data_IF_612734843440
#
_entry.id   IF_612734843440
#
_cell.length_a   1.000
_cell.length_b   1.000
_cell.length_c   1.000
_cell.angle_alpha   90.00
_cell.angle_beta   90.00
_cell.angle_gamma   90.00
#
_symmetry.space_group_name_H-M   'P 1'
#
loop_
_entity.id
_entity.type
_entity.pdbx_description
1 polymer ?
#
# COMPACT_ATOMS: atom_id res chain seq x y z
N UNK A 1 -18.04 30.38 15.09
CA UNK A 1 -18.35 29.19 16.23
C UNK A 1 -17.16 28.24 14.86
N UNK A 2 -16.29 28.29 15.86
CA UNK A 2 -14.58 28.12 15.46
C UNK A 2 -14.62 25.91 15.81
N UNK A 3 -14.98 25.55 14.66
CA UNK A 3 -14.24 23.92 14.68
C UNK A 3 -13.14 24.03 14.85
N UNK A 4 -13.11 23.24 16.04
CA UNK A 4 -11.15 22.91 16.53
C UNK A 4 -11.05 21.56 15.61
N UNK A 5 -10.56 21.99 14.97
CA UNK A 5 -9.59 21.02 13.97
C UNK A 5 -9.32 19.55 15.28
N UNK A 6 -9.90 19.05 15.77
CA UNK A 6 -9.02 17.50 16.42
C UNK A 6 -9.10 16.70 15.49
N UNK A 7 -8.24 16.37 14.53
CA UNK A 7 -7.84 15.53 13.67
C UNK A 7 -6.45 15.54 13.87
N UNK A 8 -6.28 14.09 14.60
CA UNK A 8 -5.01 13.60 14.91
C UNK A 8 -4.19 13.68 16.32
N UNK A 9 -3.75 12.48 17.26
CA UNK A 9 -3.28 12.14 17.78
C UNK A 9 -2.17 11.74 16.46
N UNK A 10 -0.78 12.26 16.85
CA UNK A 10 -0.01 11.82 15.87
C UNK A 10 0.14 10.45 16.52
N UNK A 11 -0.28 9.09 15.75
CA UNK A 11 0.38 8.41 15.41
C UNK A 11 1.85 8.45 15.02
N UNK A 12 2.47 7.94 15.89
CA UNK A 12 4.40 8.43 16.23
C UNK A 12 4.87 8.18 14.23
N UNK A 13 4.16 7.19 13.71
CA UNK A 13 4.31 7.28 12.34
C UNK A 13 3.29 7.20 11.46
N UNK A 14 3.09 7.50 10.28
CA UNK A 14 2.03 7.76 9.73
C UNK A 14 1.89 6.58 8.58
N UNK A 15 0.54 6.29 8.39
CA UNK A 15 0.20 5.21 7.11
C UNK A 15 0.65 5.33 5.95
N UNK A 16 1.37 4.84 4.88
CA UNK A 16 1.60 5.29 3.66
C UNK A 16 0.90 4.27 2.74
N UNK A 17 0.23 4.73 2.01
CA UNK A 17 -0.57 3.50 1.38
C UNK A 17 -0.14 3.73 0.22
N UNK A 18 0.41 2.46 -1.29
CA UNK A 18 0.95 2.74 -2.44
C UNK A 18 1.02 1.53 -3.02
N UNK A 19 0.70 1.52 -4.00
CA UNK A 19 0.48 0.99 -4.72
C UNK A 19 1.41 1.14 -6.11
N UNK A 20 2.21 -0.21 -7.03
CA UNK A 20 3.25 0.29 -7.84
C UNK A 20 2.80 -0.87 -9.31
N UNK A 21 2.79 -0.29 -10.28
CA UNK A 21 3.02 -0.90 -11.74
C UNK A 21 4.02 -0.78 -11.95
N UNK A 22 4.64 -1.91 -13.06
CA UNK A 22 5.70 -2.89 -12.97
C UNK A 22 5.97 -3.44 -14.55
N UNK A 23 6.69 -3.89 -14.91
CA UNK A 23 7.10 -4.19 -16.23
C UNK A 23 7.33 -5.53 -16.19
N UNK A 24 7.37 -6.21 -14.77
CA UNK A 24 7.47 -7.73 -14.52
C UNK A 24 7.83 -8.10 -13.15
N UNK A 25 7.67 -9.19 -12.95
CA UNK A 25 7.80 -10.01 -11.47
C UNK A 25 9.57 -9.66 -10.65
N UNK A 26 8.89 -9.36 -9.64
CA UNK A 26 10.22 -9.31 -8.44
C UNK A 26 11.07 -10.98 -8.45
N UNK A 27 12.35 -11.15 -8.28
CA UNK A 27 12.71 -12.17 -8.13
C UNK A 27 14.35 -12.57 -8.92
N UNK A 28 14.23 -14.06 -8.78
CA UNK A 28 15.55 -14.06 -10.43
C UNK A 28 14.62 -14.71 -11.44
N UNK A 29 14.71 -13.70 -12.58
CA UNK A 29 14.11 -13.71 -13.67
C UNK A 29 14.80 -14.17 -15.28
N UNK A 30 14.49 -15.14 -16.07
CA UNK A 30 15.42 -15.46 -16.98
C UNK A 30 14.90 -15.03 -18.17
N UNK A 31 15.51 -14.19 -18.81
CA UNK A 31 14.88 -13.62 -19.98
C UNK A 31 14.81 -14.11 -21.04
N UNK A 32 14.79 -14.06 -22.33
CA UNK A 32 14.65 -15.17 -23.20
C UNK A 32 15.62 -15.47 -23.75
N UNK A 33 16.73 -14.80 -23.75
CA UNK A 33 18.40 -15.11 -24.01
C UNK A 33 18.80 -15.80 -23.27
N UNK A 34 17.84 -16.36 -21.84
CA UNK A 34 19.09 -17.22 -20.96
C UNK A 34 19.57 -16.23 -20.12
N UNK A 35 19.81 -14.57 -20.40
CA UNK A 35 20.24 -14.24 -19.23
C UNK A 35 19.01 -14.19 -17.96
N UNK A 36 20.03 -14.28 -16.32
CA UNK A 36 19.35 -14.25 -15.45
C UNK A 36 19.39 -12.89 -14.75
N UNK A 37 18.70 -12.35 -14.39
CA UNK A 37 18.20 -10.89 -13.48
C UNK A 37 17.66 -10.78 -12.21
N UNK A 38 18.08 -9.93 -11.42
CA UNK A 38 17.23 -9.70 -10.48
C UNK A 38 15.73 -8.92 -11.04
N UNK A 39 14.26 -9.21 -10.94
CA UNK A 39 13.30 -8.61 -11.45
C UNK A 39 13.08 -7.49 -11.04
N UNK A 40 13.22 -6.87 -9.82
CA UNK A 40 12.96 -5.42 -9.29
C UNK A 40 14.19 -4.29 -9.61
N UNK A 41 15.65 -4.96 -10.46
CA UNK A 41 16.44 -4.29 -10.59
C UNK A 41 16.18 -3.94 -12.01
N UNK A 42 16.18 -5.13 -13.02
CA UNK A 42 15.65 -5.11 -14.32
C UNK A 42 14.04 -4.58 -15.14
N UNK A 43 13.46 -4.54 -14.67
CA UNK A 43 11.77 -4.54 -15.21
C UNK A 43 11.95 -2.57 -14.39
N UNK A 44 11.20 -2.06 -15.21
CA UNK A 44 10.64 -0.68 -15.19
C UNK A 44 9.55 -0.95 -14.20
N UNK A 45 10.11 0.20 -13.27
CA UNK A 45 8.80 0.89 -12.82
C UNK A 45 8.09 1.59 -13.21
N UNK A 46 6.25 1.73 -13.49
CA UNK A 46 5.85 2.69 -14.83
C UNK A 46 4.90 3.41 -14.25
N UNK A 47 4.54 3.56 -12.93
CA UNK A 47 3.52 4.16 -12.35
C UNK A 47 3.48 3.83 -10.56
N UNK A 48 3.87 5.02 -9.80
CA UNK A 48 3.96 4.94 -8.51
C UNK A 48 2.47 6.01 -8.14
N UNK A 49 1.51 5.38 -7.04
CA UNK A 49 0.87 6.27 -6.45
C UNK A 49 0.98 5.98 -4.78
N UNK A 50 1.08 6.88 -4.10
CA UNK A 50 1.15 7.20 -2.71
C UNK A 50 -0.32 8.06 -2.20
N UNK A 51 -0.94 7.43 -1.32
CA UNK A 51 -1.79 8.32 -0.50
C UNK A 51 -1.54 8.04 1.19
N UNK A 52 -1.73 9.20 1.94
CA UNK A 52 -1.80 10.04 3.11
C UNK A 52 -2.68 9.60 3.99
N UNK A 53 -3.70 8.88 4.11
CA UNK A 53 -4.93 8.66 4.62
C UNK A 53 -4.99 9.34 6.09
N UNK A 54 -6.32 9.57 6.85
CA UNK A 54 -6.50 9.68 8.03
C UNK A 54 -7.38 8.97 8.79
N UNK A 55 -7.09 8.17 10.21
CA UNK A 55 -8.02 7.38 10.80
C UNK A 55 -8.92 7.97 11.17
N UNK A 56 -10.31 7.89 11.29
CA UNK A 56 -11.39 8.23 12.13
C UNK A 56 -11.21 7.89 14.03
N UNK A 57 -12.06 8.35 14.15
CA UNK A 57 -12.78 7.82 16.04
C UNK A 57 -12.94 6.66 16.44
N UNK A 58 -13.61 5.87 15.13
CA UNK A 58 -13.65 4.14 15.32
C UNK A 58 -12.45 3.55 14.33
N UNK A 59 -11.10 3.94 14.34
CA UNK A 59 -10.49 3.15 13.64
C UNK A 59 -10.30 3.02 12.20
N UNK A 60 -11.33 3.62 11.47
CA UNK A 60 -11.60 3.33 9.77
C UNK A 60 -10.75 4.23 9.10
N UNK A 61 -10.23 4.34 8.02
CA UNK A 61 -9.51 4.77 6.99
C UNK A 61 -10.67 5.67 6.43
N UNK A 62 -10.33 6.69 7.07
CA UNK A 62 -11.04 8.14 5.21
C UNK A 62 -10.63 8.47 4.46
N UNK A 63 -11.20 8.37 3.13
CA UNK A 63 -11.09 8.41 1.81
C UNK A 63 -11.49 9.65 1.02
N UNK A 64 -12.17 10.72 1.91
CA UNK A 64 -13.11 11.72 1.37
C UNK A 64 -11.63 12.73 1.66
N UNK A 65 -11.02 13.71 0.32
CA UNK A 65 -10.33 14.78 0.27
C UNK A 65 -8.80 14.41 1.22
N UNK A 66 -8.32 13.05 1.03
CA UNK A 66 -7.16 12.57 1.41
C UNK A 66 -5.63 13.01 0.69
N UNK A 67 -4.82 13.51 1.23
CA UNK A 67 -3.23 13.40 0.01
C UNK A 67 -2.97 12.46 -0.71
N UNK A 68 -3.23 12.56 -1.76
CA UNK A 68 -2.22 11.26 -2.90
C UNK A 68 -1.52 12.21 -3.76
N UNK A 69 -0.77 11.21 -4.69
CA UNK A 69 -0.14 11.73 -5.46
C UNK A 69 0.47 10.49 -6.40
N UNK A 70 0.28 10.27 -7.33
CA UNK A 70 0.20 9.66 -8.31
C UNK A 70 1.08 10.39 -9.81
N UNK A 71 2.23 9.13 -9.94
CA UNK A 71 3.63 9.68 -10.89
C UNK A 71 3.77 8.54 -11.53
N UNK A 72 3.51 8.81 -12.80
CA UNK A 72 3.94 8.14 -14.07
C UNK A 72 4.87 8.33 -14.60
N UNK A 73 5.78 7.37 -15.97
CA UNK A 73 7.02 7.51 -15.48
C UNK A 73 7.36 7.01 -17.15
N UNK A 74 7.62 7.77 -17.93
CA UNK A 74 7.33 7.71 -19.34
C UNK A 74 8.15 6.76 -20.27
N UNK A 75 7.67 5.70 -20.59
CA UNK A 75 8.17 4.48 -21.27
C UNK A 75 8.60 4.82 -22.34
N UNK A 76 9.82 4.97 -22.72
CA UNK A 76 11.32 4.62 -23.58
C UNK A 76 11.22 3.47 -23.92
N UNK A 77 11.79 3.50 -25.45
CA UNK A 77 11.75 1.78 -26.20
C UNK A 77 12.93 1.12 -25.53
N UNK A 78 13.28 1.62 -24.38
CA UNK A 78 14.24 0.66 -23.85
C UNK A 78 13.69 0.28 -22.54
N UNK A 79 12.72 0.85 -22.20
CA UNK A 79 12.16 0.80 -21.46
C UNK A 79 10.76 -0.52 -21.31
N UNK A 80 10.86 -0.45 -22.68
CA UNK A 80 9.27 -1.09 -23.18
C UNK A 80 9.64 -2.39 -23.33
N UNK A 81 11.23 -2.66 -24.01
CA UNK A 81 11.67 -3.57 -24.43
C UNK A 81 12.38 -4.60 -23.15
N UNK A 82 12.11 -3.97 -21.72
CA UNK A 82 12.48 -4.84 -20.68
C UNK A 82 11.09 -5.31 -20.16
N UNK A 83 9.92 -5.06 -20.54
CA UNK A 83 8.93 -5.36 -19.94
C UNK A 83 8.37 -6.80 -20.69
N UNK A 84 7.73 -8.02 -19.22
CA UNK A 84 7.28 -9.01 -20.07
C UNK A 84 6.02 -8.90 -20.82
N UNK A 85 5.64 -9.91 -21.52
CA UNK A 85 4.78 -10.12 -22.04
C UNK A 85 3.21 -10.10 -21.44
N UNK A 86 3.34 -10.56 -20.04
CA UNK A 86 2.08 -10.47 -19.82
C UNK A 86 1.92 -9.05 -18.96
N UNK A 87 2.55 -8.28 -18.45
CA UNK A 87 2.41 -6.74 -17.88
C UNK A 87 1.80 -6.31 -19.18
N UNK A 88 3.06 -5.99 -20.47
CA UNK A 88 3.35 -5.31 -21.59
C UNK A 88 1.37 -5.61 -21.97
N UNK A 89 1.17 -6.42 -21.97
CA UNK A 89 -0.56 -6.77 -22.46
C UNK A 89 -1.55 -6.58 -21.42
N UNK A 90 -1.08 -6.62 -20.28
CA UNK A 90 -2.25 -5.91 -18.85
C UNK A 90 -2.16 -4.05 -19.09
N UNK A 91 -0.83 -3.73 -18.94
CA UNK A 91 -0.77 -2.23 -19.65
C UNK A 91 -1.80 -1.39 -20.19
N UNK A 92 -1.41 -2.19 -21.90
CA UNK A 92 -2.21 -2.13 -22.93
C UNK A 92 -3.69 -1.68 -22.38
N UNK A 93 -4.09 -3.26 -22.48
CA UNK A 93 -5.44 -3.06 -22.15
C UNK A 93 -6.28 -2.34 -21.21
N UNK A 94 -5.64 -2.11 -20.37
CA UNK A 94 -5.81 -0.90 -18.70
C UNK A 94 -5.83 -0.10 -19.44
N UNK A 95 -5.09 0.44 -20.53
CA UNK A 95 -5.11 1.68 -21.17
C UNK A 95 -3.75 2.66 -20.34
N UNK A 96 -3.30 2.23 -19.51
CA UNK A 96 -1.99 2.55 -18.96
C UNK A 96 -0.77 3.03 -19.69
N UNK A 97 -0.70 2.24 -20.52
CA UNK A 97 0.41 2.71 -21.67
C UNK A 97 0.41 4.19 -22.49
N UNK A 98 -1.15 4.49 -22.65
CA UNK A 98 -1.91 5.50 -23.20
C UNK A 98 -1.59 6.41 -22.57
N UNK A 99 -1.48 6.47 -21.03
CA UNK A 99 -1.57 7.63 -20.17
C UNK A 99 -0.51 8.11 -20.35
N UNK A 100 0.52 7.08 -20.02
CA UNK A 100 1.57 7.18 -19.75
C UNK A 100 2.44 7.98 -21.15
N UNK A 101 1.98 8.02 -22.53
CA UNK A 101 2.12 8.98 -22.97
C UNK A 101 1.68 10.23 -23.04
N UNK A 102 0.07 9.91 -22.80
CA UNK A 102 -0.85 11.51 -22.74
C UNK A 102 0.06 12.73 -21.74
N UNK A 103 0.21 11.68 -20.35
CA UNK A 103 -0.20 12.23 -19.01
C UNK A 103 -1.15 12.42 -18.43
N UNK A 104 -2.37 11.92 -19.02
CA UNK A 104 -3.52 11.89 -18.24
C UNK A 104 -3.76 10.83 -17.15
N UNK A 105 -4.18 11.14 -16.03
CA UNK A 105 -4.40 10.75 -14.74
C UNK A 105 -3.46 10.63 -14.01
N UNK A 106 -1.88 11.51 -13.99
CA UNK A 106 -1.03 11.55 -13.37
C UNK A 106 -1.39 12.95 -12.64
N UNK A 107 -0.55 13.07 -11.27
CA UNK A 107 0.22 14.73 -11.02
C UNK A 107 1.35 14.75 -11.36
N UNK A 108 1.65 13.98 -11.83
CA UNK A 108 3.01 14.50 -12.22
C UNK A 108 3.18 13.00 -13.39
N UNK A 109 4.28 13.39 -14.26
CA UNK A 109 4.44 12.80 -15.39
C UNK A 109 6.47 12.63 -15.26
N UNK A 110 7.05 11.59 -15.07
CA UNK A 110 8.26 11.94 -14.79
C UNK A 110 8.80 11.85 -16.38
N UNK A 111 9.87 11.93 -16.46
CA UNK A 111 10.53 11.90 -17.39
C UNK A 111 12.09 10.27 -17.58
N UNK A 112 12.27 10.63 -16.31
CA UNK A 112 13.10 8.86 -15.73
C UNK A 112 12.74 8.71 -14.29
N UNK A 113 13.27 7.73 -14.01
CA UNK A 113 13.19 7.13 -12.41
C UNK A 113 13.61 7.66 -11.86
N UNK A 114 14.69 8.23 -11.67
CA UNK A 114 15.17 9.02 -10.12
C UNK A 114 14.58 10.61 -10.46
N UNK A 115 13.85 11.06 -11.67
CA UNK A 115 12.72 12.08 -11.41
C UNK A 115 11.63 11.95 -10.70
N UNK A 116 11.13 10.92 -10.54
CA UNK A 116 9.94 10.38 -10.18
C UNK A 116 10.31 9.93 -8.59
N UNK A 117 11.21 9.66 -8.51
CA UNK A 117 12.25 9.09 -7.19
C UNK A 117 11.46 11.07 -6.31
N UNK A 118 12.31 11.49 -6.72
CA UNK A 118 12.62 12.97 -6.58
C UNK A 118 11.32 13.73 -6.48
N UNK A 119 10.37 13.26 -7.31
CA UNK A 119 8.93 14.31 -6.80
C UNK A 119 8.05 13.00 -5.67
N UNK A 120 8.15 12.38 -5.40
CA UNK A 120 7.56 11.23 -4.16
C UNK A 120 8.37 12.05 -3.04
N UNK A 121 9.59 12.21 -3.01
CA UNK A 121 10.03 12.49 -1.85
C UNK A 121 9.88 14.10 -1.38
N UNK A 122 9.91 15.19 -2.59
CA UNK A 122 9.07 16.41 -2.21
C UNK A 122 7.34 16.22 -1.98
N UNK A 123 6.98 15.38 -2.04
CA UNK A 123 5.58 15.21 -1.84
C UNK A 123 5.44 14.85 -0.70
N UNK A 124 6.19 14.00 -0.19
CA UNK A 124 6.12 12.96 1.10
C UNK A 124 6.94 14.14 2.14
N UNK A 125 7.69 15.26 1.88
CA UNK A 125 7.92 15.97 2.76
C UNK A 125 7.28 16.76 2.93
N UNK A 126 6.60 18.09 2.19
CA UNK A 126 5.46 18.91 2.19
C UNK A 126 4.61 17.90 2.79
N UNK A 127 3.85 17.06 2.70
CA UNK A 127 3.07 16.25 3.63
C UNK A 127 3.80 15.74 5.19
N UNK A 128 4.88 16.28 5.55
CA UNK A 128 5.05 15.98 6.94
C UNK A 128 5.98 14.82 7.32
N UNK A 129 6.12 13.88 6.23
CA UNK A 129 7.18 12.46 6.23
C UNK A 129 8.14 12.56 6.08
N UNK A 130 9.00 12.23 7.34
CA UNK A 130 10.34 12.16 7.22
C UNK A 130 11.06 10.78 6.85
N UNK A 131 12.34 10.79 6.68
CA UNK A 131 13.34 9.66 6.77
C UNK A 131 12.84 8.73 7.94
N UNK A 132 12.99 7.21 7.53
CA UNK A 132 12.53 6.42 8.92
C UNK A 132 14.54 6.72 9.98
N UNK A 133 13.92 7.15 11.32
CA UNK A 133 14.47 6.89 12.33
C UNK A 133 13.77 5.93 13.60
N UNK A 134 14.25 4.95 13.70
CA UNK A 134 14.01 4.18 14.98
C UNK A 134 13.94 4.75 16.36
N UNK A 135 14.71 5.53 16.37
CA UNK A 135 15.27 6.26 17.77
C UNK A 135 14.09 7.45 17.86
N UNK A 136 14.13 8.43 16.43
CA UNK A 136 13.65 9.40 16.58
C UNK A 136 11.34 9.49 16.15
N UNK A 137 11.37 8.02 16.02
CA UNK A 137 10.02 6.98 15.69
C UNK A 137 9.47 7.25 14.59
N UNK A 138 10.46 7.99 13.61
CA UNK A 138 9.97 8.69 12.18
C UNK A 138 10.15 7.89 11.31
N UNK A 139 9.50 8.00 9.85
CA UNK A 139 9.00 6.53 8.75
C UNK A 139 7.88 6.59 8.88
N UNK A 140 6.77 6.23 7.64
CA UNK A 140 6.28 5.61 7.24
C UNK A 140 6.06 4.22 7.25
N UNK A 141 4.55 3.92 7.78
CA UNK A 141 5.00 2.31 7.57
C UNK A 141 4.09 2.02 6.15
N UNK A 142 4.91 1.89 5.16
CA UNK A 142 4.18 1.57 3.80
C UNK A 142 2.73 0.18 3.97
N UNK A 143 1.67 0.65 3.36
CA UNK A 143 0.50 -0.20 3.70
C UNK A 143 -0.18 -0.98 1.94
N UNK A 144 -0.50 -1.73 1.80
CA UNK A 144 -1.38 -1.95 0.60
C UNK A 144 -0.85 -3.33 0.30
N UNK A 145 -1.96 -3.96 -0.40
CA UNK A 145 -2.31 -5.79 -0.58
C UNK A 145 -0.98 -5.65 -1.58
N UNK A 146 -0.36 -7.07 -0.95
CA UNK A 146 1.06 -7.52 -1.62
C UNK A 146 2.17 -6.53 -1.62
N UNK A 147 1.79 -4.88 -0.35
CA UNK A 147 2.95 -4.23 -0.54
C UNK A 147 4.62 -4.04 -0.24
N UNK A 148 4.48 -5.71 -0.12
CA UNK A 148 5.95 -6.41 0.31
C UNK A 148 6.49 -6.04 -1.69
N UNK A 149 5.85 -6.12 -2.07
CA UNK A 149 6.16 -6.83 -3.84
C UNK A 149 6.37 -5.18 -4.08
N UNK A 150 5.82 -4.40 -4.49
CA UNK A 150 5.81 -3.05 -4.60
C UNK A 150 7.09 -1.95 -3.55
N UNK A 151 7.47 -1.96 -2.75
CA UNK A 151 8.38 -1.60 -1.73
C UNK A 151 10.39 -2.67 -2.14
N UNK A 152 9.83 -3.42 -2.90
CA UNK A 152 10.63 -4.23 -3.27
C UNK A 152 11.99 -3.28 -4.58
N UNK A 153 10.54 -2.92 -5.38
CA UNK A 153 10.75 -2.18 -6.42
C UNK A 153 11.71 -0.75 -5.75
N UNK A 154 10.91 -0.55 -5.52
CA UNK A 154 11.04 1.33 -4.77
C UNK A 154 12.18 0.99 -4.65
N UNK A 155 12.83 0.01 -2.97
CA UNK A 155 13.92 -0.34 -2.90
C UNK A 155 15.44 -0.47 -3.92
N UNK A 156 14.90 -1.48 -4.75
CA UNK A 156 15.53 -1.48 -5.65
C UNK A 156 16.23 -0.16 -6.75
N UNK A 157 15.24 0.32 -7.25
CA UNK A 157 15.34 1.49 -8.16
C UNK A 157 15.12 3.02 -7.84
N UNK A 158 14.22 3.34 -6.66
CA UNK A 158 14.28 4.71 -5.70
C UNK A 158 14.84 4.34 -4.21
N UNK A 159 16.10 4.30 -3.88
CA UNK A 159 16.56 3.88 -2.96
C UNK A 159 16.76 4.88 -1.73
N UNK A 160 16.80 5.78 -2.26
CA UNK A 160 16.15 7.36 -1.69
C UNK A 160 15.02 7.83 -0.92
N UNK A 161 13.78 7.52 -2.03
CA UNK A 161 12.40 6.95 -1.34
C UNK A 161 12.49 5.88 -0.19
N UNK A 162 12.50 5.10 -0.69
CA UNK A 162 12.88 3.58 0.52
C UNK A 162 12.85 4.45 1.52
N UNK A 163 13.94 4.91 1.49
CA UNK A 163 14.54 5.45 3.24
C UNK A 163 13.36 5.93 4.05
N UNK A 164 12.42 6.71 3.36
CA UNK A 164 10.52 7.91 4.09
C UNK A 164 10.08 6.25 4.68
N UNK A 165 10.84 5.11 4.21
CA UNK A 165 9.01 3.79 4.68
C UNK A 165 9.99 3.00 5.85
N UNK A 166 9.48 2.96 6.87
CA UNK A 166 10.17 2.33 7.91
C UNK A 166 9.92 0.59 7.50
N UNK A 167 10.75 -0.06 8.05
CA UNK A 167 11.20 -1.91 7.62
C UNK A 167 10.15 -2.54 7.80
N UNK A 168 8.80 -1.98 8.69
CA UNK A 168 7.68 -3.12 8.56
C UNK A 168 6.34 -2.39 7.96
N UNK A 169 5.81 -3.43 7.55
CA UNK A 169 4.80 -3.19 6.17
C UNK A 169 3.59 -3.83 6.89
N UNK A 170 2.63 -3.03 6.18
CA UNK A 170 1.13 -3.25 6.57
C UNK A 170 0.42 -3.67 5.15
N UNK A 171 0.85 -5.09 5.17
CA UNK A 171 0.43 -6.00 4.83
C UNK A 171 -1.24 -6.77 3.83
N UNK A 172 -2.05 -5.75 3.79
CA UNK A 172 -3.47 -6.45 3.88
C UNK A 172 -3.59 -7.79 3.34
N UNK A 173 -2.76 -8.12 2.38
CA UNK A 173 -2.75 -9.50 1.71
C UNK A 173 -3.12 -10.18 2.49
N UNK A 174 -1.93 -10.08 3.59
CA UNK A 174 -1.60 -10.70 4.95
C UNK A 174 -2.97 -11.58 5.45
N UNK A 175 -3.63 -10.22 5.99
CA UNK A 175 -5.17 -10.68 6.45
C UNK A 175 -6.18 -11.26 5.21
N UNK A 176 -6.24 -11.14 4.28
CA UNK A 176 -6.73 -12.00 3.47
C UNK A 176 -6.66 -12.93 3.34
N UNK A 177 -5.47 -13.82 3.39
CA UNK A 177 -4.81 -15.24 3.81
C UNK A 177 -5.59 -15.69 4.48
N UNK A 178 -5.75 -14.98 5.59
CA UNK A 178 -6.07 -15.56 7.24
C UNK A 178 -7.76 -15.74 7.32
N UNK A 179 -7.80 -14.44 6.49
CA UNK A 179 -9.46 -14.80 6.50
C UNK A 179 -10.18 -15.66 5.77
N UNK A 180 -9.15 -16.52 4.79
CA UNK A 180 -9.77 -16.84 3.87
C UNK A 180 -9.18 -18.57 3.90
N UNK A 181 -8.52 -18.78 5.65
CA UNK A 181 -7.94 -19.62 6.13
C UNK A 181 -9.01 -20.52 7.24
N UNK A 182 -9.22 -22.12 7.33
CA UNK A 182 -9.63 -22.81 8.28
C UNK A 182 -8.98 -22.02 9.77
N UNK A 183 -8.10 -21.67 9.83
CA UNK A 183 -7.34 -21.18 11.72
C UNK A 183 -8.49 -19.79 11.34
N UNK A 184 -9.44 -18.75 11.03
CA UNK A 184 -10.14 -17.75 10.96
C UNK A 184 -11.39 -18.13 10.55
N UNK A 185 -11.87 -19.27 10.40
CA UNK A 185 -13.15 -19.44 10.01
C UNK A 185 -14.49 -19.07 10.75
N UNK A 186 -14.50 -18.90 12.10
CA UNK A 186 -15.23 -18.49 13.08
C UNK A 186 -14.65 -16.60 13.02
N UNK A 187 -14.40 -16.04 12.86
CA UNK A 187 -14.13 -14.59 13.02
C UNK A 187 -15.24 -13.73 12.72
N UNK A 188 -15.88 -14.77 11.13
CA UNK A 188 -16.95 -13.83 10.42
C UNK A 188 -15.93 -12.76 9.22
N UNK A 189 -14.86 -12.81 9.16
CA UNK A 189 -13.77 -12.13 8.50
C UNK A 189 -14.04 -13.10 6.96
N UNK A 190 -14.65 -12.06 6.11
CA UNK A 190 -14.40 -12.11 4.72
C UNK A 190 -13.76 -12.04 3.41
N UNK A 191 -13.26 -12.36 2.88
CA UNK A 191 -12.65 -11.57 1.87
C UNK A 191 -13.56 -11.00 1.27
N UNK A 192 -12.94 -9.16 0.83
CA UNK A 192 -13.78 -8.51 -0.40
C UNK A 192 -13.50 -9.04 -1.83
N UNK A 193 -14.69 -8.95 -2.37
CA UNK A 193 -14.91 -8.44 -4.31
C UNK A 193 -13.57 -7.46 -4.54
N UNK A 194 -13.02 -7.10 -4.78
CA UNK A 194 -12.57 -6.11 -5.63
C UNK A 194 -12.93 -6.02 -7.51
N UNK A 195 -13.12 -4.42 -7.70
CA UNK A 195 -13.82 -3.80 -8.88
C UNK A 195 -12.71 -3.87 -9.76
N UNK A 196 -11.80 -3.93 -9.98
CA UNK A 196 -10.25 -4.17 -10.74
C UNK A 196 -10.55 -2.83 -11.41
N UNK A 197 -10.26 -1.79 -11.33
CA UNK A 197 -10.27 -0.49 -12.06
C UNK A 197 -8.76 -0.27 -12.86
N UNK A 198 -7.98 -1.40 -12.19
CA UNK A 198 -6.95 -1.00 -12.84
C UNK A 198 -5.67 -0.14 -12.78
N UNK A 199 -5.75 0.70 -11.97
CA UNK A 199 -5.08 2.37 -11.75
C UNK A 199 -4.86 2.03 -10.33
N UNK A 200 -2.87 2.29 -10.03
CA UNK A 200 -2.54 2.61 -8.64
C UNK A 200 -3.51 3.25 -7.69
N UNK A 201 -3.66 4.12 -7.63
CA UNK A 201 -4.94 5.03 -6.97
C UNK A 201 -6.59 4.23 -6.81
N UNK A 202 -6.71 3.70 -7.77
CA UNK A 202 -7.93 2.82 -7.35
C UNK A 202 -7.54 1.88 -6.78
N UNK A 203 -6.45 0.89 -7.09
CA UNK A 203 -5.92 -0.41 -6.40
C UNK A 203 -5.66 0.10 -4.63
N UNK A 204 -5.35 0.90 -4.14
CA UNK A 204 -5.00 2.27 -3.07
C UNK A 204 -6.43 1.90 -2.61
N UNK A 205 -7.12 2.84 -3.00
CA UNK A 205 -8.66 2.64 -2.70
C UNK A 205 -9.29 1.70 -2.23
N UNK A 206 -9.54 0.64 -2.84
CA UNK A 206 -9.38 -1.00 -2.69
C UNK A 206 -8.64 -1.22 -1.39
N UNK A 207 -7.53 -1.34 -1.63
CA UNK A 207 -6.98 -1.59 -0.16
C UNK A 207 -7.11 -1.51 0.88
N UNK A 208 -7.42 0.12 1.08
CA UNK A 208 -7.97 0.69 2.13
C UNK A 208 -9.64 -0.24 2.46
N UNK A 209 -10.28 0.39 1.51
CA UNK A 209 -12.34 -0.47 1.41
C UNK A 209 -11.65 -2.02 2.56
N UNK A 210 -11.08 -2.59 1.92
CA UNK A 210 -10.20 -3.98 2.37
C UNK A 210 -10.66 -4.07 3.89
N UNK A 211 -8.66 -3.13 4.10
CA UNK A 211 -8.77 -3.05 5.26
C UNK A 211 -9.72 -2.15 6.21
N UNK A 212 -10.54 -1.47 6.10
CA UNK A 212 -11.72 -0.85 6.80
C UNK A 212 -13.02 -2.31 7.06
N UNK A 213 -13.03 -3.15 5.91
CA UNK A 213 -14.43 -4.14 6.17
C UNK A 213 -13.77 -4.96 7.29
N UNK A 214 -11.91 -5.30 7.47
CA UNK A 214 -11.71 -5.90 8.41
C UNK A 214 -11.98 -5.35 9.95
N UNK A 215 -11.58 -3.85 9.88
CA UNK A 215 -11.78 -3.35 11.06
C UNK A 215 -13.15 -3.46 11.27
N UNK A 216 -14.20 -3.17 10.48
CA UNK A 216 -15.28 -3.09 11.30
C UNK A 216 -15.75 -4.73 12.13
N UNK A 217 -15.30 -5.36 11.40
CA UNK A 217 -15.33 -7.23 12.17
C UNK A 217 -15.11 -6.94 13.42
N UNK A 218 -13.58 -6.68 13.63
CA UNK A 218 -12.82 -6.42 14.62
C UNK A 218 -13.92 -5.57 15.26
N UNK A 219 -14.52 -4.48 15.30
CA UNK A 219 -15.05 -3.24 16.20
C UNK A 219 -16.60 -3.90 16.57
N UNK A 220 -17.16 -4.46 15.57
CA UNK A 220 -17.95 -5.58 16.19
C UNK A 220 -18.03 -6.57 17.30
N UNK A 221 -16.95 -7.51 17.20
CA UNK A 221 -16.51 -8.07 17.93
C UNK A 221 -16.22 -7.64 19.05
N UNK A 222 -15.51 -6.49 19.31
CA UNK A 222 -15.26 -5.91 20.38
C UNK A 222 -16.41 -5.23 21.08
N UNK A 223 -17.54 -4.62 20.47
CA UNK A 223 -18.60 -3.98 20.71
C UNK A 223 -19.21 -5.22 21.85
N UNK A 224 -19.29 -6.54 20.96
CA UNK A 224 -20.08 -8.00 21.57
C UNK A 224 -19.87 -8.25 22.76
N UNK A 225 -17.89 -8.07 23.13
CA UNK A 225 -17.02 -8.41 24.32
C UNK A 225 -17.87 -6.95 25.32
N UNK A 226 -17.70 -5.76 24.77
CA UNK A 226 -18.25 -4.82 25.96
C UNK A 226 -19.43 -5.13 26.31
N UNK A 227 -20.46 -5.71 25.67
CA UNK A 227 -21.95 -5.81 25.83
C UNK A 227 -21.99 -6.72 26.57
N UNK A 228 -21.25 -8.33 26.44
CA UNK A 228 -21.25 -9.32 27.61
C UNK A 228 -20.65 -9.10 28.81
N UNK A 229 -19.52 -8.38 29.17
CA UNK A 229 -19.28 -7.56 30.04
C UNK A 229 -20.22 -6.92 31.33
N UNK A 230 -20.87 -6.04 30.70
CA UNK A 230 -21.89 -5.36 31.10
C UNK A 230 -23.00 -6.19 31.50
N UNK A 231 -23.20 -7.26 30.80
CA UNK A 231 -24.01 -8.33 31.71
C UNK A 231 -23.90 -9.01 32.55
N UNK A 232 -22.44 -9.04 32.68
CA UNK A 232 -21.99 -9.85 33.77
C UNK A 232 -21.11 -11.44 33.20
N UNK A 233 -21.20 -11.43 32.28
CA UNK A 233 -20.90 -12.56 31.18
C UNK A 233 -19.02 -12.22 31.31
N UNK A 234 -18.71 -13.64 32.17
CA UNK A 234 -16.85 -13.18 32.33
C UNK A 234 -16.42 -14.00 30.74
N UNK A 235 -15.65 -13.07 30.28
CA UNK A 235 -14.63 -13.59 29.15
C UNK A 235 -13.56 -14.03 29.49
N UNK A 236 -12.79 -15.41 29.99
CA UNK A 236 -11.38 -15.11 30.25
C UNK A 236 -10.90 -14.70 29.46
N UNK A 237 -10.38 -13.67 29.54
CA UNK A 237 -9.53 -12.99 28.16
C UNK A 237 -7.89 -13.78 27.95
N UNK A 238 -7.37 -14.43 27.38
CA UNK A 238 -6.52 -15.29 26.67
C UNK A 238 -5.50 -13.60 26.76
N UNK A 239 -4.67 -14.26 27.72
CA UNK A 239 -3.35 -13.21 28.37
C UNK A 239 -2.56 -13.60 27.12
N UNK A 240 -1.34 -12.96 27.45
CA UNK A 240 0.03 -13.14 26.79
C UNK A 240 0.61 -14.46 27.21
N UNK A 241 -0.01 -15.08 28.68
CA UNK A 241 0.88 -15.46 29.29
C UNK A 241 0.21 -17.42 29.20
N UNK A 242 -0.88 -17.05 28.81
CA UNK A 242 -2.03 -18.16 28.41
C UNK A 242 -1.96 -18.87 27.35
N UNK A 243 -1.06 -17.93 26.75
CA UNK A 243 -0.69 -18.59 24.98
C UNK A 243 0.65 -19.53 24.60
N UNK A 244 1.61 -18.70 25.33
CA UNK A 244 3.21 -20.06 25.89
C UNK A 244 3.20 -21.12 26.88
N UNK A 245 2.03 -21.32 27.87
CA UNK A 245 2.12 -22.30 28.56
C UNK A 245 1.12 -23.52 27.88
#
# INVERSE_FOLDING_TARGET
MTIKSNHLKPYPQALAWSDTETGGLNGIQTLKDGTRVNGAEYYPILEVAIMLPVTNENGLVELFDVPAFNVGIKMTQERMDRMDDWPLTQHTNSGLLERLKSGEGFDYLAATTEEAEIKLIEWLEINGVSTFDSKAGTGAILCGNNVGFDLSFIDAQMPKLARYFHYRKGDVSAVNIFSRSPLWKHTGLTGIDKKGAHTALSDITESVLEMNAYTQVINELLWYKEQAQKAGIMYPGISRNDVFD
#
